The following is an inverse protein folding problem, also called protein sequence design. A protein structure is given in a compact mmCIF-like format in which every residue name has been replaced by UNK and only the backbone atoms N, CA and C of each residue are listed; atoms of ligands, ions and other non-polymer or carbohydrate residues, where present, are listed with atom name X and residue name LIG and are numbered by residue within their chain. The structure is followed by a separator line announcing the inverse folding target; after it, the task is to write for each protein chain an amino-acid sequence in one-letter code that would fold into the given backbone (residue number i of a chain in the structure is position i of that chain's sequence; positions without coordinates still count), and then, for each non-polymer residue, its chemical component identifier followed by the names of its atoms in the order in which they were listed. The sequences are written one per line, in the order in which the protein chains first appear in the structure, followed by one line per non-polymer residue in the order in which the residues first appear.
data_IF_870270208251
#
_entry.id   IF_870270208251
#
_cell.length_a   1.000
_cell.length_b   1.000
_cell.length_c   1.000
_cell.angle_alpha   90.00
_cell.angle_beta   90.00
_cell.angle_gamma   90.00
#
_symmetry.space_group_name_H-M   'P 1'
#
loop_
_entity.id
_entity.type
_entity.pdbx_description
1 polymer ?
#
# COMPACT_ATOMS: atom_id res chain seq x y z
N UNK A 1 4.81 15.24 -1.62
CA UNK A 1 4.51 14.90 -2.52
C UNK A 1 3.90 13.40 -2.71
N UNK A 2 2.53 13.97 -2.94
CA UNK A 2 1.10 12.46 -2.71
C UNK A 2 1.66 11.21 -3.81
N UNK A 3 2.33 11.66 -4.70
CA UNK A 3 2.17 10.58 -6.01
C UNK A 3 3.52 10.01 -5.70
N UNK A 4 4.81 10.17 -5.25
CA UNK A 4 5.75 9.38 -4.99
C UNK A 4 5.92 9.30 -3.51
N UNK A 5 5.20 9.46 -2.46
CA UNK A 5 5.71 9.60 -1.36
C UNK A 5 6.87 10.21 -0.80
N UNK A 6 7.43 11.42 -1.56
CA UNK A 6 8.67 11.63 -0.90
C UNK A 6 8.96 13.26 -0.67
N UNK A 7 9.48 13.48 0.61
CA UNK A 7 9.21 15.12 1.17
C UNK A 7 9.51 16.02 0.10
N UNK A 8 8.64 16.73 0.29
CA UNK A 8 8.77 18.12 -0.61
C UNK A 8 9.83 19.20 -0.09
N UNK A 9 11.03 19.38 -0.94
CA UNK A 9 11.87 20.57 -0.60
C UNK A 9 11.80 21.91 -1.32
N UNK A 10 12.11 22.77 -0.45
CA UNK A 10 12.86 24.01 -1.30
C UNK A 10 13.88 24.24 -1.99
N UNK A 11 13.78 24.92 -2.56
CA UNK A 11 15.55 25.31 -3.93
C UNK A 11 16.49 25.27 -3.15
N UNK A 12 16.80 25.64 -1.88
CA UNK A 12 17.99 25.25 -0.33
C UNK A 12 18.21 24.01 -0.35
N UNK A 13 17.29 23.22 -0.72
CA UNK A 13 17.11 21.90 -0.27
C UNK A 13 16.90 21.22 0.58
N UNK A 14 15.99 22.43 1.89
CA UNK A 14 15.73 22.11 3.10
C UNK A 14 13.93 21.25 2.78
N UNK A 15 13.53 20.83 3.69
CA UNK A 15 12.22 20.43 3.97
C UNK A 15 11.03 21.76 3.86
N UNK A 16 9.75 21.31 3.29
CA UNK A 16 8.48 22.68 3.71
C UNK A 16 8.38 22.14 4.63
N UNK A 17 7.41 22.70 5.26
CA UNK A 17 6.45 22.85 6.60
C UNK A 17 5.37 22.99 6.21
N UNK A 18 4.46 21.31 6.59
CA UNK A 18 3.07 22.31 5.99
C UNK A 18 2.68 22.88 6.77
N UNK A 19 1.96 23.56 7.04
CA UNK A 19 1.01 24.78 7.33
C UNK A 19 -0.07 24.40 7.70
N UNK A 20 -1.11 24.93 8.73
CA UNK A 20 -2.53 24.63 9.05
C UNK A 20 -3.22 24.33 7.97
N UNK A 21 -3.93 23.04 8.11
CA UNK A 21 -5.29 23.10 7.17
C UNK A 21 -4.03 21.65 5.67
N UNK A 22 -2.74 22.24 5.93
CA UNK A 22 -2.33 21.00 4.79
C UNK A 22 -1.91 19.73 5.27
N UNK A 23 -1.61 18.95 4.98
CA UNK A 23 -1.30 17.54 5.00
C UNK A 23 0.41 17.22 5.46
N UNK A 24 1.13 16.76 6.10
CA UNK A 24 2.44 16.59 6.15
C UNK A 24 2.67 15.43 6.90
N UNK A 25 3.99 14.74 6.80
CA UNK A 25 4.63 13.59 7.26
C UNK A 25 4.94 14.10 8.97
N UNK A 26 4.36 13.15 9.57
CA UNK A 26 5.35 13.78 10.86
C UNK A 26 6.55 12.74 11.08
N UNK A 27 7.77 13.89 11.77
CA UNK A 27 8.71 13.75 11.91
C UNK A 27 9.44 13.29 13.25
N UNK A 28 10.27 12.47 13.94
CA UNK A 28 11.15 12.67 14.73
C UNK A 28 12.70 13.32 14.86
N UNK A 29 12.99 14.41 15.62
CA UNK A 29 14.07 14.63 15.44
C UNK A 29 15.36 14.12 16.02
N UNK A 30 16.10 13.88 15.43
CA UNK A 30 17.40 12.73 15.70
C UNK A 30 18.42 13.97 16.09
N UNK A 31 18.33 13.23 17.24
CA UNK A 31 20.05 14.05 18.23
C UNK A 31 20.81 12.99 18.75
N UNK A 32 21.85 13.22 17.87
CA UNK A 32 22.68 12.13 18.31
C UNK A 32 23.59 11.70 20.17
N UNK A 33 23.61 13.25 20.72
CA UNK A 33 24.23 13.61 21.76
C UNK A 33 23.08 12.89 22.69
N UNK A 34 21.99 12.83 22.60
CA UNK A 34 20.65 12.85 23.50
C UNK A 34 19.74 11.45 23.27
N UNK A 35 20.10 10.73 24.47
CA UNK A 35 19.90 9.32 24.80
C UNK A 35 17.98 8.88 24.03
N UNK A 36 17.55 10.15 24.32
CA UNK A 36 15.87 9.91 24.17
C UNK A 36 15.76 10.28 22.69
N UNK A 37 16.53 10.44 21.59
CA UNK A 37 16.17 11.28 20.53
C UNK A 37 17.27 11.05 19.18
N UNK A 38 18.28 9.89 20.10
CA UNK A 38 19.20 9.36 18.97
C UNK A 38 17.87 8.10 18.46
N UNK A 39 18.72 7.46 17.58
CA UNK A 39 18.20 6.45 16.08
C UNK A 39 19.32 5.98 16.11
N UNK A 40 19.80 4.31 16.71
CA UNK A 40 20.76 3.70 16.36
C UNK A 40 20.49 2.72 15.39
N UNK A 41 19.45 3.37 14.50
CA UNK A 41 19.11 2.45 13.55
C UNK A 41 18.23 0.97 13.72
N UNK A 42 17.65 0.83 12.42
CA UNK A 42 17.61 -1.06 12.52
C UNK A 42 18.99 -1.73 12.20
N UNK A 43 18.56 -3.13 12.20
CA UNK A 43 19.22 -4.56 12.23
C UNK A 43 19.68 -4.05 10.63
N UNK A 44 18.79 -3.82 9.84
CA UNK A 44 19.39 -3.73 8.09
C UNK A 44 19.49 -2.38 8.22
N UNK A 45 20.52 -1.84 7.48
CA UNK A 45 21.02 -0.41 7.52
C UNK A 45 20.61 -0.07 5.90
N UNK A 46 20.11 -0.83 4.88
CA UNK A 46 19.69 0.07 4.23
C UNK A 46 17.86 0.46 4.62
N UNK A 47 17.21 -0.75 5.28
CA UNK A 47 16.08 0.28 6.03
C UNK A 47 16.17 1.10 6.96
N UNK A 48 17.26 1.45 7.64
CA UNK A 48 17.92 2.37 8.45
C UNK A 48 17.92 3.99 7.56
N UNK A 49 18.79 3.98 6.44
CA UNK A 49 18.86 4.82 5.48
C UNK A 49 17.54 5.38 4.91
N UNK A 50 16.46 4.54 4.68
CA UNK A 50 15.32 4.75 4.20
C UNK A 50 14.75 5.99 5.20
N UNK A 51 14.67 5.33 6.19
CA UNK A 51 13.94 5.96 7.71
C UNK A 51 14.59 7.33 8.06
N UNK A 52 15.61 8.18 7.75
CA UNK A 52 16.52 8.85 8.20
C UNK A 52 16.01 9.82 7.00
N UNK A 53 15.84 10.93 7.06
CA UNK A 53 15.99 12.43 6.35
C UNK A 53 16.56 13.15 6.97
N UNK A 54 17.66 13.92 6.59
CA UNK A 54 18.87 15.02 6.47
C UNK A 54 17.55 16.05 5.93
N UNK A 55 18.77 17.52 6.67
CA UNK A 55 18.45 18.55 5.73
C UNK A 55 16.73 19.31 5.94
N UNK A 56 15.98 19.08 6.74
CA UNK A 56 14.63 18.64 7.17
C UNK A 56 14.10 20.20 7.34
N UNK A 57 14.79 20.79 8.35
CA UNK A 57 14.53 22.74 8.75
C UNK A 57 15.74 23.24 8.38
N UNK A 58 17.08 23.00 9.19
CA UNK A 58 18.71 23.08 9.00
C UNK A 58 19.42 22.15 8.10
N UNK A 59 20.36 22.87 7.78
CA UNK A 59 21.49 21.93 6.83
C UNK A 59 22.21 21.00 8.19
N UNK A 60 21.94 20.18 7.68
CA UNK A 60 22.89 18.74 8.90
C UNK A 60 21.52 18.55 9.99
N UNK A 61 20.79 18.83 10.21
CA UNK A 61 19.68 18.08 11.31
C UNK A 61 18.87 16.69 9.90
N UNK A 62 18.30 16.23 11.28
CA UNK A 62 17.50 14.62 10.63
C UNK A 62 16.79 14.68 11.67
N UNK A 63 15.74 13.83 10.41
CA UNK A 63 14.71 13.37 11.60
C UNK A 63 14.21 11.99 11.26
N UNK A 64 14.06 11.09 12.08
CA UNK A 64 13.29 10.04 11.64
C UNK A 64 12.27 10.08 11.02
N UNK A 65 11.45 9.16 10.06
CA UNK A 65 10.07 9.53 9.37
C UNK A 65 9.20 8.15 9.89
N UNK A 66 8.26 8.79 10.65
CA UNK A 66 7.37 7.90 11.13
C UNK A 66 6.44 6.83 10.39
N UNK A 67 6.00 7.36 8.84
CA UNK A 67 5.41 7.42 7.85
C UNK A 67 4.31 7.76 8.39
N UNK A 68 3.34 8.43 9.38
CA UNK A 68 1.93 8.73 9.77
C UNK A 68 1.86 10.32 9.09
N UNK A 69 1.23 10.16 8.22
CA UNK A 69 0.48 11.54 7.58
C UNK A 69 -0.52 12.13 8.43
N UNK A 70 0.07 13.82 8.97
CA UNK A 70 -1.13 14.30 9.96
C UNK A 70 -1.84 15.52 9.27
N UNK A 71 -2.75 16.20 9.33
CA UNK A 71 -2.76 17.61 9.19
C UNK A 71 -3.27 18.32 10.33
N UNK A 72 -2.66 19.49 10.72
CA UNK A 72 -2.93 20.26 11.94
C UNK A 72 -4.14 21.59 11.11
N UNK A 73 -5.03 21.68 12.24
CA UNK A 73 -5.58 23.19 12.23
C UNK A 73 -5.39 24.11 12.99
N UNK A 74 -5.91 25.33 12.58
CA UNK A 74 -5.42 26.40 13.26
C UNK A 74 -5.38 26.38 14.52
N UNK A 75 -5.94 25.66 15.57
CA UNK A 75 -5.54 25.76 16.80
C UNK A 75 -4.87 24.78 17.16
N UNK A 76 -4.27 23.80 16.22
CA UNK A 76 -2.31 23.00 16.86
C UNK A 76 -3.20 22.01 17.22
N UNK A 77 -4.10 21.76 16.90
CA UNK A 77 -4.89 20.20 17.04
C UNK A 77 -4.44 18.84 15.54
N UNK A 78 -3.83 17.89 16.11
CA UNK A 78 -3.17 17.15 14.73
C UNK A 78 -4.59 15.71 14.69
N UNK A 79 -4.79 15.84 13.53
CA UNK A 79 -5.26 14.65 12.88
C UNK A 79 -5.28 13.74 11.63
N UNK A 80 -4.99 12.43 12.09
CA UNK A 80 -4.72 11.49 11.39
C UNK A 80 -5.58 11.37 9.85
N UNK A 81 -4.44 11.52 8.83
CA UNK A 81 -4.87 11.44 7.47
C UNK A 81 -4.93 10.15 7.04
N UNK A 82 -3.61 9.59 7.18
CA UNK A 82 -3.26 8.32 6.30
C UNK A 82 -1.85 7.98 7.21
N UNK A 83 -1.36 6.77 6.64
CA UNK A 83 0.11 5.82 6.51
C UNK A 83 0.65 6.02 5.19
N UNK A 84 1.77 6.54 4.92
CA UNK A 84 2.90 6.64 3.95
C UNK A 84 2.81 4.74 3.70
N UNK A 85 2.36 3.94 2.67
CA UNK A 85 2.61 2.81 1.44
C UNK A 85 1.31 1.99 2.56
N UNK A 86 0.57 2.57 3.31
CA UNK A 86 -0.70 1.84 3.34
C UNK A 86 -1.88 2.26 2.22
N UNK A 87 -1.65 3.05 1.89
CA UNK A 87 -2.62 3.80 0.32
C UNK A 87 -1.72 3.48 -1.10
N UNK A 88 -2.62 3.64 -1.77
CA UNK A 88 -2.16 3.44 -3.53
C UNK A 88 -3.13 4.31 -4.10
N UNK A 89 -2.43 4.98 -5.25
CA UNK A 89 -2.98 5.89 -6.13
C UNK A 89 -3.61 4.54 -7.36
N UNK A 90 -4.96 4.79 -8.07
CA UNK A 90 -5.37 3.80 -9.16
C UNK A 90 -5.97 5.02 -9.45
N UNK A 91 -5.96 5.02 -11.05
CA UNK A 91 -6.54 5.97 -11.99
C UNK A 91 -7.10 7.56 -11.57
N UNK A 92 -6.07 7.61 -10.63
CA UNK A 92 -6.31 9.42 -10.53
C UNK A 92 -6.94 9.87 -8.38
N UNK A 93 -7.38 8.38 -8.03
CA UNK A 93 -8.38 7.97 -6.73
C UNK A 93 -6.92 7.07 -6.13
N UNK A 94 -7.25 7.64 -4.42
CA UNK A 94 -6.74 7.38 -3.70
C UNK A 94 -7.10 6.17 -2.97
N UNK A 95 -6.38 4.79 -2.85
CA UNK A 95 -7.03 3.64 -2.06
C UNK A 95 -6.51 3.44 -0.61
N UNK A 96 -7.68 3.23 -0.01
CA UNK A 96 -6.88 2.77 1.28
C UNK A 96 -6.83 1.04 1.62
N UNK A 97 -5.72 0.19 2.04
CA UNK A 97 -5.63 -0.95 1.60
C UNK A 97 -6.22 -0.87 3.01
N UNK A 98 -6.33 -0.51 3.73
CA UNK A 98 -6.96 -1.04 5.53
C UNK A 98 -8.64 -0.75 5.25
N UNK A 99 -9.30 -0.44 4.61
CA UNK A 99 -10.89 -0.47 3.95
C UNK A 99 -11.17 -1.56 3.24
N UNK A 100 -10.36 -1.55 2.19
CA UNK A 100 -10.39 -2.67 1.57
C UNK A 100 -10.14 -3.92 2.00
N UNK A 101 -9.72 -4.19 3.01
CA UNK A 101 -8.76 -5.42 3.83
C UNK A 101 -9.98 -5.83 4.62
N UNK A 102 -10.82 -4.85 5.76
CA UNK A 102 -11.65 -4.93 5.98
C UNK A 102 -12.94 -5.20 5.61
N UNK A 103 -13.41 -4.64 4.21
CA UNK A 103 -14.55 -5.26 3.55
C UNK A 103 -14.22 -6.68 3.13
N UNK A 104 -12.72 -7.24 2.44
CA UNK A 104 -12.58 -8.77 2.25
C UNK A 104 -12.42 -9.71 3.50
N UNK A 105 -12.34 -8.98 4.40
CA UNK A 105 -12.09 -10.22 5.82
C UNK A 105 -13.42 -10.27 6.00
N UNK A 106 -14.50 -9.15 5.76
CA UNK A 106 -16.05 -9.54 6.29
C UNK A 106 -16.63 -10.54 5.08
N UNK A 107 -16.18 -10.50 4.15
CA UNK A 107 -16.93 -11.53 3.34
C UNK A 107 -16.49 -12.72 3.36
N UNK A 108 -15.11 -12.98 3.42
CA UNK A 108 -14.34 -14.42 3.90
C UNK A 108 -14.43 -14.96 5.33
N UNK A 109 -15.29 -14.68 6.18
CA UNK A 109 -15.54 -14.96 7.44
C UNK A 109 -14.08 -14.85 7.99
N UNK A 110 -13.44 -13.40 8.05
CA UNK A 110 -11.81 -13.13 8.67
C UNK A 110 -11.21 -13.44 8.37
N UNK A 111 -10.68 -14.13 7.08
CA UNK A 111 -9.53 -14.51 6.64
C UNK A 111 -8.29 -13.88 6.46
N UNK A 112 -7.01 -13.90 6.98
CA UNK A 112 -6.11 -13.10 6.58
C UNK A 112 -6.00 -12.70 5.49
N UNK A 113 -6.05 -11.31 5.39
CA UNK A 113 -5.91 -10.46 4.52
C UNK A 113 -5.07 -9.76 4.16
N UNK A 114 -4.06 -8.98 3.29
CA UNK A 114 -3.40 -7.97 2.88
C UNK A 114 -3.48 -7.33 1.35
N UNK A 115 -3.91 -6.12 1.14
CA UNK A 115 -4.20 -5.32 0.15
C UNK A 115 -2.30 -4.53 -0.06
N UNK A 116 -2.33 -4.21 -1.23
CA UNK A 116 -1.70 -3.60 -1.67
C UNK A 116 -1.76 -3.31 -2.84
N UNK A 117 -0.84 -2.11 -3.87
CA UNK A 117 -0.87 -1.40 -5.02
C UNK A 117 0.95 -2.32 -5.67
N UNK A 118 0.36 -2.83 -7.32
CA UNK A 118 1.13 -3.72 -7.86
C UNK A 118 1.21 -2.43 -9.50
N UNK A 119 2.44 -2.33 -9.75
CA UNK A 119 2.65 -1.67 -10.97
C UNK A 119 2.32 -2.62 -12.41
N UNK A 120 1.85 -1.56 -13.52
CA UNK A 120 1.43 -2.21 -14.49
C UNK A 120 2.03 -1.62 -15.58
N UNK A 121 2.30 -2.26 -16.45
CA UNK A 121 2.92 -1.25 -17.38
C UNK A 121 1.65 -0.96 -18.66
N UNK A 122 1.92 0.79 -18.51
CA UNK A 122 1.20 1.75 -19.28
C UNK A 122 0.22 2.05 -18.55
N UNK A 123 -0.03 2.08 -17.46
CA UNK A 123 -1.05 2.77 -16.09
C UNK A 123 -0.52 3.64 -15.49
N UNK A 124 -0.88 4.78 -15.14
CA UNK A 124 -0.96 5.90 -13.77
C UNK A 124 -1.23 5.19 -12.58
N UNK A 125 -0.03 5.24 -11.63
CA UNK A 125 -0.71 4.85 -10.63
C UNK A 125 -0.11 3.04 -10.54
N UNK A 126 -0.76 2.66 -9.20
CA UNK A 126 -1.07 0.73 -9.48
C UNK A 126 -2.27 0.66 -9.19
N UNK A 127 -2.29 -0.75 -9.64
CA UNK A 127 -3.62 -1.57 -9.43
C UNK A 127 -3.44 -2.31 -8.25
N UNK A 128 -4.68 -1.91 -7.50
CA UNK A 128 -5.20 -3.26 -6.39
C UNK A 128 -5.00 -4.07 -6.54
N UNK A 129 -4.06 -4.95 -5.67
CA UNK A 129 -3.83 -6.44 -5.29
C UNK A 129 -4.25 -6.76 -4.28
N UNK A 130 -5.25 -7.91 -4.08
CA UNK A 130 -5.50 -8.63 -2.74
C UNK A 130 -4.58 -10.01 -2.82
N UNK A 131 -4.25 -10.65 -1.26
CA UNK A 131 -3.56 -11.65 -1.14
C UNK A 131 -5.01 -12.67 0.01
N UNK A 132 -5.30 -13.47 -0.24
CA UNK A 132 -6.59 -13.75 0.79
C UNK A 132 -5.74 -15.19 1.43
N UNK A 133 -6.13 -15.96 2.77
CA UNK A 133 -5.81 -16.72 2.83
C UNK A 133 -6.34 -17.70 2.90
N UNK A 134 -6.78 -18.78 2.60
CA UNK A 134 -7.68 -19.98 2.30
C UNK A 134 -7.12 -20.89 2.30
N UNK A 135 -6.87 -22.24 3.23
CA UNK A 135 -6.33 -23.05 3.50
C UNK A 135 -7.25 -24.28 2.76
N UNK A 136 -8.24 -24.19 1.98
CA UNK A 136 -8.98 -25.26 1.19
C UNK A 136 -8.87 -24.25 -0.29
N UNK A 137 -8.47 -23.20 -0.23
CA UNK A 137 -9.14 -22.46 -1.45
C UNK A 137 -10.18 -21.88 -2.19
N UNK A 138 -11.40 -22.38 -1.30
CA UNK A 138 -12.76 -22.34 -1.11
C UNK A 138 -13.31 -21.04 -1.85
N UNK A 139 -12.35 -19.99 -1.81
CA UNK A 139 -13.13 -18.59 -1.64
C UNK A 139 -14.06 -18.34 -2.88
N UNK A 140 -15.71 -17.81 -2.90
CA UNK A 140 -16.52 -18.14 -3.47
C UNK A 140 -16.13 -16.66 -4.24
N UNK A 141 -15.20 -16.66 -5.51
CA UNK A 141 -14.85 -15.43 -6.39
C UNK A 141 -15.51 -14.23 -6.55
N UNK A 142 -17.24 -15.62 -6.94
CA UNK A 142 -18.49 -14.39 -7.34
C UNK A 142 -19.33 -13.48 -5.90
N UNK A 143 -19.06 -14.36 -5.16
CA UNK A 143 -19.40 -13.90 -4.28
C UNK A 143 -18.71 -12.45 -3.42
N UNK A 144 -17.41 -12.82 -3.46
CA UNK A 144 -16.37 -11.97 -3.18
C UNK A 144 -16.53 -10.48 -4.14
N UNK A 145 -16.78 -10.80 -5.40
CA UNK A 145 -16.87 -9.62 -6.32
C UNK A 145 -17.86 -8.33 -6.17
N UNK A 146 -19.22 -9.35 -5.84
CA UNK A 146 -20.19 -8.89 -6.10
C UNK A 146 -20.33 -7.75 -4.30
N UNK A 147 -19.94 -8.42 -3.42
CA UNK A 147 -19.53 -8.07 -2.04
C UNK A 147 -18.84 -7.09 -1.90
N UNK A 148 -17.53 -6.90 -3.02
CA UNK A 148 -16.95 -5.76 -3.00
C UNK A 148 -17.45 -4.58 -3.54
N UNK A 149 -17.78 -5.00 -4.62
CA UNK A 149 -18.42 -3.61 -6.00
C UNK A 149 -20.24 -3.23 -5.10
N UNK A 150 -20.21 -3.82 -4.02
CA UNK A 150 -21.59 -3.43 -3.30
C UNK A 150 -21.23 -2.49 -1.72
N UNK A 151 -20.16 -2.45 -1.46
CA UNK A 151 -19.45 -1.82 -0.46
C UNK A 151 -18.12 -0.96 -0.36
N UNK A 152 -17.42 -0.95 -1.98
CA UNK A 152 -16.68 -0.28 -2.28
C UNK A 152 -16.68 0.49 -3.54
N UNK A 153 -15.84 2.00 -3.90
CA UNK A 153 -16.34 2.26 -5.13
C UNK A 153 -15.51 1.39 -6.12
N UNK A 154 -15.84 1.74 -7.10
CA UNK A 154 -15.37 0.95 -8.12
C UNK A 154 -13.93 0.77 -8.68
N UNK A 155 -12.95 2.33 -8.01
CA UNK A 155 -11.54 2.18 -7.84
C UNK A 155 -10.93 1.44 -7.08
N UNK A 156 -11.86 1.47 -6.29
CA UNK A 156 -10.85 0.49 -4.97
C UNK A 156 -11.46 -0.84 -4.70
N UNK A 157 -12.01 -1.53 -5.79
CA UNK A 157 -12.20 -3.22 -6.04
C UNK A 157 -11.11 -3.70 -6.56
N UNK A 158 -10.20 -4.98 -5.82
CA UNK A 158 -9.15 -5.28 -6.27
C UNK A 158 -9.10 -6.00 -7.58
N UNK A 159 -8.22 -5.23 -8.17
CA UNK A 159 -8.06 -5.61 -9.92
C UNK A 159 -7.19 -7.36 -9.59
N UNK A 160 -6.55 -7.50 -8.94
CA UNK A 160 -6.13 -8.97 -8.74
C UNK A 160 -6.71 -9.46 -7.44
N UNK A 161 -6.27 -10.83 -7.41
CA UNK A 161 -6.45 -11.57 -5.87
C UNK A 161 -6.06 -12.66 -6.06
N UNK A 162 -5.02 -12.95 -5.28
CA UNK A 162 -3.85 -14.09 -5.04
C UNK A 162 -4.71 -14.70 -3.69
N UNK A 163 -4.97 -16.02 -3.97
CA UNK A 163 -5.18 -17.25 -2.90
C UNK A 163 -4.03 -17.87 -2.00
N UNK A 164 -3.86 -17.98 -0.93
CA UNK A 164 -2.87 -18.47 -0.44
C UNK A 164 -2.94 -19.43 0.58
N UNK A 165 -2.11 -20.25 0.94
CA UNK A 165 -2.54 -21.02 2.40
C UNK A 165 -2.31 -20.39 3.53
N UNK A 166 -1.54 -19.51 3.59
CA UNK A 166 -1.22 -18.29 5.02
C UNK A 166 -0.81 -17.45 4.37
N UNK A 167 -0.80 -16.52 5.24
CA UNK A 167 -0.19 -15.23 5.10
C UNK A 167 0.67 -15.05 6.56
N UNK A 168 1.66 -15.00 6.43
CA UNK A 168 3.05 -14.77 7.32
C UNK A 168 2.96 -13.83 8.73
N UNK A 169 2.69 -13.60 9.87
CA UNK A 169 2.63 -12.23 10.71
C UNK A 169 4.08 -12.21 10.87
N UNK A 170 4.49 -10.76 11.49
CA UNK A 170 5.41 -10.51 12.67
C UNK A 170 4.73 -10.94 14.28
N UNK A 171 5.87 -11.50 15.08
CA UNK A 171 5.90 -11.45 16.76
C UNK A 171 4.91 -10.81 17.27
N UNK A 172 4.21 -9.10 16.29
CA UNK A 172 3.43 -8.54 17.32
C UNK A 172 2.02 -8.80 15.95
N UNK A 173 1.74 -9.78 15.43
CA UNK A 173 0.68 -10.30 15.02
C UNK A 173 0.31 -9.58 13.24
N UNK A 174 1.11 -8.31 13.10
CA UNK A 174 1.42 -7.95 11.88
C UNK A 174 1.37 -8.51 10.80
N UNK A 175 0.35 -8.91 9.38
CA UNK A 175 1.03 -9.36 8.66
C UNK A 175 1.70 -8.86 7.43
N UNK A 176 2.68 -9.55 7.51
CA UNK A 176 3.55 -9.29 5.87
C UNK A 176 3.53 -9.33 5.00
N UNK A 177 3.50 -7.88 4.16
CA UNK A 177 3.36 -7.36 2.65
C UNK A 177 4.09 -8.06 1.92
N UNK A 178 5.71 -7.31 2.48
CA UNK A 178 6.82 -6.74 1.72
C UNK A 178 7.35 -8.43 0.89
N UNK A 179 6.77 -9.65 1.16
CA UNK A 179 7.05 -10.80 0.34
C UNK A 179 6.37 -10.51 -0.54
N UNK A 180 5.15 -10.49 -0.78
CA UNK A 180 4.00 -10.63 -1.22
C UNK A 180 3.96 -9.32 -2.86
N UNK A 181 4.78 -7.99 -2.26
CA UNK A 181 4.58 -6.84 -2.77
C UNK A 181 5.59 -7.17 -4.13
N UNK A 182 6.60 -8.13 -4.02
CA UNK A 182 7.97 -8.00 -4.76
C UNK A 182 7.67 -9.50 -6.18
N UNK A 183 6.60 -10.02 -5.85
CA UNK A 183 6.21 -11.29 -6.32
C UNK A 183 5.15 -10.83 -7.58
N UNK A 184 4.50 -9.41 -7.34
CA UNK A 184 2.98 -9.29 -7.62
C UNK A 184 2.17 -9.73 -7.86
N UNK A 185 1.41 -9.83 -9.12
CA UNK A 185 1.02 -10.08 -10.32
C UNK A 185 1.02 -11.70 -11.05
N UNK A 186 2.51 -12.01 -10.99
CA UNK A 186 2.97 -12.60 -12.07
C UNK A 186 2.62 -14.13 -11.71
N UNK A 187 2.32 -14.75 -12.93
CA UNK A 187 1.82 -16.14 -12.56
C UNK A 187 2.43 -17.10 -12.81
N UNK A 188 3.74 -16.68 -13.14
CA UNK A 188 4.53 -17.77 -13.63
C UNK A 188 5.39 -18.06 -12.68
N UNK A 189 5.81 -16.97 -11.34
CA UNK A 189 6.77 -16.53 -10.42
C UNK A 189 5.94 -17.10 -9.55
N UNK A 190 4.98 -17.71 -9.09
CA UNK A 190 4.51 -18.04 -7.70
C UNK A 190 3.48 -19.47 -8.05
N UNK A 191 3.36 -20.34 -7.42
CA UNK A 191 2.62 -21.69 -7.04
C UNK A 191 0.84 -21.35 -6.71
N UNK A 192 0.92 -20.18 -5.98
CA UNK A 192 -0.72 -19.60 -5.88
C UNK A 192 -1.25 -19.06 -7.07
N UNK A 193 -2.38 -19.60 -6.48
CA UNK A 193 -3.86 -19.03 -7.61
C UNK A 193 -3.71 -17.66 -8.04
N UNK A 194 -3.63 -17.01 -8.78
CA UNK A 194 -4.12 -15.13 -9.02
C UNK A 194 -4.79 -15.03 -9.95
N UNK A 195 -5.94 -14.41 -9.81
CA UNK A 195 -7.34 -14.19 -10.51
C UNK A 195 -7.77 -12.33 -10.64
N UNK A 196 -7.85 -12.64 -12.03
CA UNK A 196 -7.82 -11.00 -12.22
C UNK A 196 -9.82 -10.42 -12.56
N UNK A 197 -10.18 -9.91 -12.43
CA UNK A 197 -11.03 -8.70 -12.34
C UNK A 197 -11.68 -8.49 -13.67
N UNK A 198 -12.37 -9.18 -13.93
CA UNK A 198 -13.24 -9.18 -15.71
C UNK A 198 -14.13 -8.11 -15.59
N UNK A 199 -14.10 -7.00 -15.17
CA UNK A 199 -15.39 -5.97 -15.28
C UNK A 199 -16.49 -6.15 -16.55
N UNK A 200 -15.98 -6.92 -17.37
CA UNK A 200 -16.77 -6.20 -19.07
C UNK A 200 -17.32 -7.45 -19.15
N UNK A 201 -16.73 -8.69 -18.82
CA UNK A 201 -17.82 -10.09 -19.86
C UNK A 201 -18.32 -10.77 -17.98
N UNK A 202 -17.85 -11.01 -17.44
CA UNK A 202 -17.82 -12.15 -16.13
C UNK A 202 -18.52 -11.22 -15.04
N UNK A 203 -17.82 -10.47 -14.80
CA UNK A 203 -18.16 -9.28 -13.83
C UNK A 203 -17.93 -9.87 -12.32
N UNK A 204 -16.21 -10.66 -12.73
CA UNK A 204 -16.30 -11.61 -11.54
C UNK A 204 -14.36 -11.76 -11.43
N UNK A 205 -13.94 -12.97 -10.59
CA UNK A 205 -12.47 -12.60 -10.71
C UNK A 205 -12.21 -14.26 -11.54
N UNK A 206 -11.46 -14.37 -12.70
CA UNK A 206 -11.29 -15.07 -13.52
C UNK A 206 -9.49 -15.28 -13.29
N UNK A 207 -9.43 -16.79 -13.56
CA UNK A 207 -8.11 -17.21 -13.57
C UNK A 207 -7.26 -16.93 -14.22
N UNK A 208 -6.16 -15.90 -13.81
CA UNK A 208 -5.15 -15.16 -14.50
C UNK A 208 -3.93 -16.24 -14.79
N UNK A 209 -4.28 -16.99 -16.18
CA UNK A 209 -3.03 -17.35 -16.78
C UNK A 209 -2.20 -16.46 -17.37
N UNK A 210 -1.20 -17.61 -18.01
CA UNK A 210 0.06 -16.78 -18.50
C UNK A 210 -0.28 -15.49 -20.06
N UNK A 211 -1.69 -16.47 -20.75
CA UNK A 211 -2.30 -15.33 -21.79
C UNK A 211 -2.07 -13.92 -21.41
N UNK A 212 -3.44 -14.27 -20.47
CA UNK A 212 -4.04 -12.96 -20.12
C UNK A 212 -2.87 -12.32 -19.34
N UNK A 213 -2.34 -12.77 -18.39
CA UNK A 213 -0.83 -12.43 -17.69
C UNK A 213 -0.09 -11.33 -19.03
N UNK A 214 -0.12 -11.67 -20.03
CA UNK A 214 1.03 -11.47 -21.05
C UNK A 214 -0.29 -10.17 -22.33
N UNK A 215 -1.46 -10.25 -21.83
CA UNK A 215 -2.07 -9.62 -22.48
C UNK A 215 -2.54 -8.21 -22.02
N UNK A 216 -2.10 -8.24 -20.45
CA UNK A 216 -2.50 -6.86 -19.34
C UNK A 216 -1.15 -6.45 -19.71
N UNK A 217 -0.02 -7.11 -19.25
CA UNK A 217 1.43 -6.39 -19.73
C UNK A 217 1.63 -6.06 -20.72
N UNK A 218 1.12 -6.03 -21.94
CA UNK A 218 0.96 -5.63 -22.91
C UNK A 218 0.40 -4.65 -23.49
N UNK A 219 -0.34 -4.38 -22.20
CA UNK A 219 -1.26 -2.91 -22.83
C UNK A 219 -2.48 -3.63 -23.98
N UNK A 220 -2.63 -5.08 -24.48
CA UNK A 220 -3.90 -5.18 -25.19
C UNK A 220 -5.06 -5.43 -24.33
N UNK A 221 -4.87 -5.69 -22.75
CA UNK A 221 -6.30 -5.40 -22.04
C UNK A 221 -5.76 -4.54 -21.45
N UNK A 222 -6.51 -3.11 -21.40
CA UNK A 222 -6.75 -2.23 -19.96
C UNK A 222 -7.53 -2.36 -19.10
N UNK A 223 -6.89 -2.05 -17.85
CA UNK A 223 -7.56 -2.22 -16.70
C UNK A 223 -8.02 -0.90 -16.27
#
# INVERSE_FOLDING_TARGET
DEESGEVIRQKNGLCISAEPGEVGEVGARIIDSSPISHFDGYTNQTETKKKIISNVFRKGDKAFLSGDLLRMDSDGFLYFVDRTGDTYRYKGENVSTAEVEAVIQKVTQLSDCVVFGVEVNGLEGKAGMAVIASQDHEINLMQLAVSLRKQLPPYAVPVFVRITDRIESTGSYKLLKNSFTKTGFCPNSITDCIYFYDNIHTKSYILLDSKLYEDITSGRIRI
#
